data_IF_929652328057
#
_entry.id   IF_929652328057
#
_cell.length_a   1.000
_cell.length_b   1.000
_cell.length_c   1.000
_cell.angle_alpha   90.00
_cell.angle_beta   90.00
_cell.angle_gamma   90.00
#
_symmetry.space_group_name_H-M   'P 1'
#
loop_
_entity.id
_entity.type
_entity.pdbx_description
1 polymer ?
#
# COMPACT_ATOMS: atom_id res chain seq x y z
N UNK A 1 17.85 -1.94 -24.62
CA UNK A 1 17.51 -1.57 -23.87
C UNK A 1 16.07 -0.98 -24.10
N UNK A 2 15.37 -1.11 -22.56
CA UNK A 2 13.66 -0.70 -23.37
C UNK A 2 13.80 1.16 -22.96
N UNK A 3 13.06 1.50 -23.67
CA UNK A 3 12.63 2.82 -23.10
C UNK A 3 11.59 3.28 -22.08
N UNK A 4 11.67 3.40 -20.76
CA UNK A 4 10.48 3.35 -19.76
C UNK A 4 9.29 5.18 -20.00
N UNK A 5 9.97 5.95 -21.15
CA UNK A 5 9.37 7.18 -21.25
C UNK A 5 8.54 6.75 -22.40
N UNK A 6 8.61 5.80 -22.96
CA UNK A 6 7.60 5.79 -24.39
C UNK A 6 6.37 5.75 -23.83
N UNK A 7 5.31 6.50 -24.44
CA UNK A 7 3.66 6.29 -24.09
C UNK A 7 2.97 5.12 -24.72
N UNK A 8 3.95 4.60 -25.46
CA UNK A 8 3.34 2.92 -25.81
C UNK A 8 3.60 2.27 -24.52
N UNK A 9 3.87 2.41 -23.23
CA UNK A 9 4.01 2.31 -21.90
C UNK A 9 2.99 2.42 -21.13
N UNK A 10 2.64 4.03 -21.79
CA UNK A 10 1.59 4.77 -20.52
C UNK A 10 0.70 3.76 -19.68
N UNK A 11 -0.70 3.04 -20.50
CA UNK A 11 -0.91 2.07 -20.15
C UNK A 11 -0.37 1.44 -19.01
N UNK A 12 0.34 0.81 -18.49
CA UNK A 12 1.11 0.20 -17.51
C UNK A 12 1.35 0.65 -16.51
N UNK A 13 1.57 2.15 -16.44
CA UNK A 13 1.64 2.77 -15.45
C UNK A 13 0.10 3.60 -14.71
N UNK A 14 -0.82 3.75 -15.41
CA UNK A 14 -2.51 4.30 -15.61
C UNK A 14 -3.55 3.48 -15.40
N UNK A 15 -3.24 2.03 -15.93
CA UNK A 15 -4.24 1.41 -16.16
C UNK A 15 -4.09 -0.13 -15.55
N UNK A 16 -5.00 -0.41 -14.70
CA UNK A 16 -4.79 -1.40 -13.69
C UNK A 16 -5.17 -2.68 -14.82
N UNK A 17 -5.57 -2.79 -15.50
CA UNK A 17 -5.67 -4.02 -16.10
C UNK A 17 -4.15 -4.80 -16.92
N UNK A 18 -3.38 -3.86 -16.77
CA UNK A 18 -1.76 -4.17 -17.74
C UNK A 18 -0.88 -3.85 -16.48
N UNK A 19 -1.24 -3.83 -15.05
CA UNK A 19 -0.66 -4.31 -13.90
C UNK A 19 0.62 -5.35 -14.00
N UNK A 20 1.72 -5.29 -13.62
CA UNK A 20 2.56 -6.57 -13.64
C UNK A 20 3.01 -7.22 -12.71
N UNK A 21 2.39 -8.39 -12.61
CA UNK A 21 2.13 -9.19 -11.15
C UNK A 21 3.33 -10.42 -10.95
N UNK A 22 4.51 -9.99 -10.00
CA UNK A 22 5.48 -10.74 -10.17
C UNK A 22 5.00 -12.69 -9.16
N UNK A 23 3.83 -13.12 -9.14
CA UNK A 23 3.17 -13.84 -8.60
C UNK A 23 2.54 -14.70 -9.58
N UNK A 24 2.65 -14.08 -10.78
CA UNK A 24 1.93 -15.14 -12.07
C UNK A 24 3.29 -16.05 -12.26
N UNK A 25 2.60 -16.51 -12.66
CA UNK A 25 3.65 -17.92 -13.72
C UNK A 25 4.61 -17.27 -14.90
N UNK A 26 3.67 -16.33 -15.32
CA UNK A 26 3.68 -16.06 -16.80
C UNK A 26 4.90 -14.88 -16.62
N UNK A 27 5.18 -14.24 -15.34
CA UNK A 27 6.09 -13.14 -15.16
C UNK A 27 7.68 -13.74 -15.58
N UNK A 28 8.64 -13.16 -16.02
CA UNK A 28 9.97 -13.61 -16.58
C UNK A 28 10.59 -11.82 -15.63
N UNK A 29 11.55 -12.50 -14.71
CA UNK A 29 12.22 -11.61 -14.23
C UNK A 29 13.32 -10.58 -15.28
N UNK A 30 13.24 -10.57 -16.26
CA UNK A 30 14.06 -9.50 -17.19
C UNK A 30 14.25 -8.29 -17.23
N UNK A 31 15.76 -7.69 -17.31
CA UNK A 31 16.34 -6.57 -16.76
C UNK A 31 15.31 -5.33 -17.21
N UNK A 32 14.24 -5.41 -18.52
CA UNK A 32 13.42 -4.62 -19.27
C UNK A 32 11.78 -4.42 -18.04
N UNK A 33 11.68 -5.52 -17.75
CA UNK A 33 10.61 -5.69 -16.13
C UNK A 33 11.09 -5.24 -15.38
N UNK A 34 12.25 -5.34 -15.00
CA UNK A 34 12.71 -4.49 -13.52
C UNK A 34 12.36 -3.21 -13.50
N UNK A 35 13.19 -2.64 -15.00
CA UNK A 35 13.41 -0.77 -15.37
C UNK A 35 11.82 -0.65 -15.38
N UNK A 36 10.53 -1.03 -15.99
CA UNK A 36 9.31 -0.10 -15.69
C UNK A 36 8.74 -0.47 -14.52
N UNK A 37 9.05 -1.35 -13.45
CA UNK A 37 8.77 -2.07 -12.41
C UNK A 37 9.20 -0.36 -11.51
N UNK A 38 10.74 -0.47 -11.63
CA UNK A 38 11.16 0.69 -10.85
C UNK A 38 10.91 2.29 -11.34
N UNK A 39 10.40 2.07 -12.57
CA UNK A 39 9.55 3.60 -13.12
C UNK A 39 8.31 3.88 -12.81
N UNK A 40 7.95 2.67 -12.32
CA UNK A 40 6.17 3.13 -11.80
C UNK A 40 6.22 3.20 -9.81
N UNK A 41 7.16 2.43 -9.50
CA UNK A 41 7.68 3.09 -8.17
C UNK A 41 7.92 4.44 -8.46
N UNK A 42 8.63 5.19 -8.76
CA UNK A 42 9.40 6.66 -9.11
C UNK A 42 8.39 7.45 -9.37
N UNK A 43 7.40 7.45 -9.99
CA UNK A 43 6.34 7.84 -10.59
C UNK A 43 5.64 8.11 -9.31
N UNK A 44 4.88 7.19 -8.32
CA UNK A 44 4.23 7.09 -7.45
C UNK A 44 5.07 7.92 -6.69
N UNK A 45 6.01 7.66 -6.48
CA UNK A 45 6.67 8.73 -5.15
C UNK A 45 6.63 10.02 -5.95
N UNK A 46 6.97 10.52 -7.17
CA UNK A 46 7.08 11.69 -7.64
C UNK A 46 5.25 12.43 -7.71
N UNK A 47 3.99 11.82 -7.30
CA UNK A 47 2.67 11.93 -7.53
C UNK A 47 2.34 12.05 -8.52
N UNK A 48 3.37 11.67 -9.83
CA UNK A 48 2.99 11.81 -11.12
C UNK A 48 1.50 11.20 -11.68
N UNK A 49 0.93 10.31 -10.97
CA UNK A 49 0.66 9.37 -10.67
C UNK A 49 -1.58 9.54 -10.01
N UNK A 50 -1.25 10.96 -9.47
CA UNK A 50 -2.63 10.68 -9.33
C UNK A 50 -4.06 10.93 -9.69
N UNK A 51 -4.21 10.25 -10.97
CA UNK A 51 -5.82 10.72 -11.95
C UNK A 51 -5.43 9.12 -12.57
N UNK A 52 -5.72 8.37 -12.24
CA UNK A 52 -6.64 7.02 -13.05
C UNK A 52 -6.63 6.02 -11.60
N UNK A 53 -7.99 5.66 -11.27
CA UNK A 53 -8.69 4.22 -11.47
C UNK A 53 -7.97 3.55 -9.83
N UNK A 54 -9.59 3.60 -8.78
CA UNK A 54 -9.30 3.55 -7.63
C UNK A 54 -8.90 1.98 -7.43
N UNK A 55 -8.43 1.79 -6.87
CA UNK A 55 -8.38 0.66 -5.51
C UNK A 55 -7.35 0.44 -4.31
N UNK A 56 -7.52 1.36 -3.04
CA UNK A 56 -6.93 0.62 -1.75
C UNK A 56 -5.85 0.42 -1.72
N UNK A 57 -4.69 1.27 -1.69
CA UNK A 57 -3.99 1.04 -0.95
C UNK A 57 -2.73 2.34 -0.20
N UNK A 58 -3.65 2.62 0.81
CA UNK A 58 -3.45 3.66 1.69
C UNK A 58 -2.26 4.80 1.29
N UNK A 59 -2.56 5.90 1.62
CA UNK A 59 -1.84 7.12 2.01
C UNK A 59 -0.60 6.50 2.58
N UNK A 60 0.75 6.45 2.37
CA UNK A 60 1.65 6.68 2.63
C UNK A 60 2.50 7.86 2.84
N UNK A 61 1.97 8.76 4.01
CA UNK A 61 2.49 9.94 4.14
C UNK A 61 4.05 9.71 4.04
N UNK A 62 4.55 10.01 2.89
CA UNK A 62 6.08 10.65 2.91
C UNK A 62 6.06 12.40 3.39
N UNK A 63 6.33 12.09 4.58
CA UNK A 63 7.24 13.16 5.02
C UNK A 63 8.24 12.20 5.47
N UNK A 64 9.28 12.92 4.97
CA UNK A 64 10.48 12.88 4.88
C UNK A 64 11.05 13.53 5.61
N UNK A 65 11.42 12.96 7.15
CA UNK A 65 12.52 13.27 7.36
C UNK A 65 13.80 12.36 7.45
N UNK A 66 15.26 12.91 7.14
CA UNK A 66 16.42 11.59 6.78
C UNK A 66 16.82 11.47 8.73
N UNK A 67 17.10 10.15 8.74
CA UNK A 67 17.78 9.69 10.02
C UNK A 67 17.47 8.38 10.03
N UNK A 68 18.60 7.46 8.84
CA UNK A 68 18.77 5.90 8.82
C UNK A 68 20.06 5.87 10.24
N UNK A 69 19.89 5.61 11.33
CA UNK A 69 20.48 4.62 12.33
C UNK A 69 19.60 4.14 12.88
N UNK A 70 19.39 2.91 13.68
CA UNK A 70 18.79 2.24 14.41
C UNK A 70 17.67 1.55 14.00
N UNK A 71 17.57 0.64 13.84
CA UNK A 71 15.78 -0.25 13.58
C UNK A 71 15.95 -1.08 14.93
N UNK A 72 15.89 -0.01 16.06
CA UNK A 72 14.75 -0.97 17.34
C UNK A 72 14.45 0.11 18.40
N UNK A 73 13.41 0.07 18.40
CA UNK A 73 12.95 0.79 19.37
C UNK A 73 12.07 2.24 18.74
N UNK A 74 10.92 2.41 18.70
CA UNK A 74 9.85 3.53 18.80
C UNK A 74 8.72 2.79 18.31
N UNK A 75 7.65 2.24 19.45
CA UNK A 75 6.66 2.00 19.55
C UNK A 75 5.62 3.14 19.84
N UNK A 76 5.29 4.28 18.75
CA UNK A 76 4.80 5.48 19.26
C UNK A 76 3.40 5.45 19.77
N UNK A 77 3.24 6.55 20.48
CA UNK A 77 2.06 6.28 21.09
C UNK A 77 1.05 6.87 19.88
N UNK A 78 0.44 6.84 18.61
CA UNK A 78 0.06 6.70 18.00
C UNK A 78 -0.46 5.70 17.58
N UNK A 79 0.20 4.11 17.60
CA UNK A 79 -0.05 3.25 17.75
C UNK A 79 -0.73 2.31 19.23
N UNK A 80 -0.65 2.75 20.17
CA UNK A 80 -1.17 2.63 21.44
C UNK A 80 -2.41 3.42 21.36
N UNK A 81 -2.47 4.32 20.41
CA UNK A 81 -4.01 5.00 20.76
C UNK A 81 -5.05 4.10 19.71
N UNK A 82 -4.18 3.60 18.18
CA UNK A 82 -5.41 2.65 17.35
C UNK A 82 -5.42 1.35 17.91
N UNK A 83 -4.41 0.87 18.57
CA UNK A 83 -4.60 -1.04 19.16
C UNK A 83 -5.72 0.09 20.42
N UNK A 84 -5.82 0.51 21.24
CA UNK A 84 -6.48 0.56 22.54
C UNK A 84 -8.04 1.13 21.82
N UNK A 85 -8.45 1.63 20.27
CA UNK A 85 -9.55 1.94 20.25
C UNK A 85 -10.33 0.45 19.32
N UNK A 86 -8.96 -0.03 18.77
CA UNK A 86 -9.45 -1.53 18.51
C UNK A 86 -9.92 -2.46 19.45
N UNK A 87 -9.36 -2.50 20.81
CA UNK A 87 -9.85 -3.27 22.00
C UNK A 87 -10.99 -2.80 22.43
N UNK A 88 -11.51 -1.36 22.58
CA UNK A 88 -12.76 -1.56 23.03
C UNK A 88 -13.64 -1.08 22.17
N UNK A 89 -13.36 -1.59 20.44
CA UNK A 89 -14.77 -1.79 19.76
C UNK A 89 -14.62 -3.58 19.72
N UNK A 90 -13.71 -4.17 20.23
CA UNK A 90 -13.75 -5.53 19.69
C UNK A 90 -14.96 -5.61 21.70
N UNK A 91 -14.58 -5.31 22.43
CA UNK A 91 -14.78 -5.73 24.13
C UNK A 91 -16.77 -4.98 23.79
N UNK A 92 -16.70 -3.83 23.05
CA UNK A 92 -18.38 -3.32 23.00
C UNK A 92 -19.32 -4.16 22.36
N UNK A 93 -18.74 -4.45 20.91
CA UNK A 93 -19.12 -5.64 20.16
C UNK A 93 -19.44 -6.84 20.50
N UNK A 94 -18.59 -7.96 21.65
CA UNK A 94 -18.72 -8.97 22.36
C UNK A 94 -19.63 -8.58 23.74
N UNK A 95 -19.39 -7.30 24.02
CA UNK A 95 -20.77 -7.36 25.19
C UNK A 95 -21.91 -7.51 24.70
N UNK A 96 -21.94 -6.60 23.72
CA UNK A 96 -23.82 -6.17 22.88
C UNK A 96 -23.89 -7.68 22.63
N UNK A 97 -23.36 -8.70 21.87
CA UNK A 97 -23.69 -10.07 21.46
C UNK A 97 -24.26 -11.10 22.61
N UNK A 98 -23.81 -10.72 23.82
CA UNK A 98 -23.58 -11.70 25.13
C UNK A 98 -24.63 -11.06 25.47
N UNK A 99 -25.32 -9.76 25.96
CA UNK A 99 -26.31 -8.98 26.63
C UNK A 99 -27.38 -9.60 25.52
N UNK A 100 -27.39 -9.80 24.08
CA UNK A 100 -28.35 -9.80 23.19
C UNK A 100 -29.09 -11.43 23.24
N UNK A 101 -27.70 -12.26 23.43
CA UNK A 101 -27.72 -14.10 24.00
C UNK A 101 -28.86 -14.16 25.61
N UNK A 102 -28.51 -13.64 26.12
CA UNK A 102 -28.98 -13.69 26.93
C UNK A 102 -30.73 -12.85 27.09
N UNK A 103 -31.25 -12.34 26.30
CA UNK A 103 -32.39 -11.65 26.25
C UNK A 103 -33.31 -12.96 25.34
N UNK A 104 -32.93 -13.87 25.27
CA UNK A 104 -34.03 -15.25 24.94
C UNK A 104 -34.52 -16.42 25.67
#
# INVERSE_FOLDING_TARGET
>A
MIDVKDDRFGAIYDSYHYNIDPSAPEYKKTKSMEAIIEEKLHRRKSGKTAKAGGASGQKRKAEMDKNSAGQSAKFSKSDSESISSLINSVKSKTQTFHSTKKKK
#
